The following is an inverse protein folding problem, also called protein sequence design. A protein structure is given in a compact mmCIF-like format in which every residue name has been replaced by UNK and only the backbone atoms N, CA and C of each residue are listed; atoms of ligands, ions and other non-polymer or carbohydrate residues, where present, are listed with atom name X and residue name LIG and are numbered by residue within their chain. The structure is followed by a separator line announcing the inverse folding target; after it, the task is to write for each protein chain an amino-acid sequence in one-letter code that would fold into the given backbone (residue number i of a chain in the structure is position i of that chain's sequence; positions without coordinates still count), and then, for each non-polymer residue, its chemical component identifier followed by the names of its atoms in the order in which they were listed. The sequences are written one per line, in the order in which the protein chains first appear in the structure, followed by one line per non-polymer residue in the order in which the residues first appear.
data_IF_189087915257
#
_entry.id   IF_189087915257
#
_cell.length_a   1.000
_cell.length_b   1.000
_cell.length_c   1.000
_cell.angle_alpha   90.00
_cell.angle_beta   90.00
_cell.angle_gamma   90.00
#
_symmetry.space_group_name_H-M   'P 1'
#
loop_
_entity.id
_entity.type
_entity.pdbx_description
1 polymer ?
#
# COMPACT_ATOMS: atom_id res chain seq x y z
N UNK A 1 21.36 -24.72 -3.47
CA UNK A 1 20.38 -23.76 -2.75
C UNK A 1 20.70 -22.58 -3.28
N UNK A 2 19.66 -21.51 -3.46
CA UNK A 2 19.36 -20.57 -3.81
C UNK A 2 19.81 -19.18 -3.76
N UNK A 3 20.63 -18.46 -4.26
CA UNK A 3 21.41 -17.08 -3.66
C UNK A 3 20.57 -16.31 -3.04
N UNK A 4 20.34 -15.50 -2.06
CA UNK A 4 19.95 -14.44 -1.36
C UNK A 4 20.13 -13.42 -2.18
N UNK A 5 18.93 -12.56 -2.32
CA UNK A 5 19.48 -11.07 -3.10
C UNK A 5 20.52 -10.43 -2.45
N UNK A 6 21.34 -9.43 -3.08
CA UNK A 6 22.17 -8.10 -2.12
C UNK A 6 21.13 -7.38 -1.42
N UNK A 7 20.62 -7.49 -0.05
CA UNK A 7 20.13 -6.32 0.65
C UNK A 7 20.98 -5.37 0.67
N UNK A 8 22.10 -4.79 0.23
CA UNK A 8 22.81 -3.51 1.11
C UNK A 8 22.79 -2.83 -0.33
N UNK A 9 21.77 -3.13 -1.24
CA UNK A 9 21.54 -2.19 -2.79
C UNK A 9 20.42 -1.73 -2.42
N UNK A 10 19.86 -0.58 -2.48
CA UNK A 10 18.54 0.35 -2.16
C UNK A 10 18.20 0.16 -3.80
N UNK A 11 18.60 -0.59 -4.63
CA UNK A 11 17.17 -1.10 -5.74
C UNK A 11 16.64 -2.39 -5.55
N UNK A 12 17.46 -3.29 -4.71
CA UNK A 12 16.45 -4.88 -4.71
C UNK A 12 15.21 -4.63 -4.01
N UNK A 13 14.88 -4.86 -4.95
CA UNK A 13 12.80 -5.07 -5.06
C UNK A 13 12.72 -5.72 -3.54
N UNK A 14 13.14 -6.12 -2.58
CA UNK A 14 12.91 -6.51 -1.58
C UNK A 14 13.20 -5.03 -0.41
N UNK A 15 14.48 -4.75 -0.54
CA UNK A 15 14.51 -3.20 0.16
C UNK A 15 13.42 -2.39 -0.42
N UNK A 16 13.17 -1.90 -1.66
CA UNK A 16 12.01 -1.10 -2.28
C UNK A 16 10.64 -1.06 -1.81
N UNK A 17 10.32 -2.65 -1.48
CA UNK A 17 9.13 -2.97 -1.32
C UNK A 17 8.94 -2.52 0.51
N UNK A 18 10.06 -2.70 1.29
CA UNK A 18 10.13 -2.81 2.73
C UNK A 18 10.01 -1.29 2.72
N UNK A 19 10.98 -0.37 2.13
CA UNK A 19 10.77 0.68 2.38
C UNK A 19 9.36 1.70 2.29
N UNK A 20 8.78 1.37 1.26
CA UNK A 20 7.61 1.90 0.74
C UNK A 20 6.40 1.15 1.74
N UNK A 21 6.62 0.33 2.37
CA UNK A 21 5.59 -0.56 3.56
C UNK A 21 6.18 0.11 4.63
N UNK A 22 6.97 1.02 4.73
CA UNK A 22 8.12 1.20 6.45
C UNK A 22 7.43 2.19 6.57
N UNK A 23 6.15 3.10 6.02
CA UNK A 23 5.69 4.50 6.58
C UNK A 23 4.16 4.16 7.27
N UNK A 24 3.96 4.17 8.09
CA UNK A 24 2.69 4.25 8.83
C UNK A 24 1.39 5.17 7.66
N UNK A 25 1.58 6.00 7.46
CA UNK A 25 0.68 6.36 6.30
C UNK A 25 0.48 5.28 4.98
N UNK A 26 1.56 4.95 4.36
CA UNK A 26 1.78 4.14 3.05
C UNK A 26 0.95 2.56 3.56
N UNK A 27 1.59 2.50 4.59
CA UNK A 27 0.86 0.96 4.97
C UNK A 27 -0.78 1.05 5.47
N UNK A 28 -1.21 2.22 6.01
CA UNK A 28 -2.32 2.62 5.97
C UNK A 28 -3.34 2.21 4.84
N UNK A 29 -2.40 3.12 3.78
CA UNK A 29 -2.95 3.24 2.27
C UNK A 29 -2.93 1.47 1.48
N UNK A 30 -2.43 0.87 1.47
CA UNK A 30 -2.12 -0.14 1.11
C UNK A 30 -2.55 -1.11 1.63
N UNK A 31 -3.04 -1.19 3.39
CA UNK A 31 -4.25 -1.97 4.26
C UNK A 31 -5.58 -1.51 3.15
N UNK A 32 -6.06 -0.08 3.33
CA UNK A 32 -7.23 0.03 2.46
C UNK A 32 -8.01 -0.50 1.09
N UNK A 33 -5.93 -1.20 0.44
CA UNK A 33 -6.44 -1.96 -0.68
C UNK A 33 -5.79 -2.88 -0.45
N UNK A 34 -5.93 -3.67 0.44
CA UNK A 34 -5.58 -4.95 0.76
C UNK A 34 -6.64 -6.25 0.50
N UNK A 35 -8.19 -5.73 -0.12
CA UNK A 35 -9.04 -6.44 -0.18
C UNK A 35 -8.68 -6.67 -1.76
N UNK A 36 -8.16 -6.24 -2.47
CA UNK A 36 -7.84 -6.43 -4.01
C UNK A 36 -8.87 -5.21 -4.91
N UNK A 37 -9.62 -4.52 -4.05
CA UNK A 37 -10.47 -3.74 -4.85
C UNK A 37 -9.49 -2.41 -5.41
N UNK A 38 -10.10 -1.68 -6.52
CA UNK A 38 -9.99 -0.36 -6.70
C UNK A 38 -10.59 0.48 -6.35
N UNK A 39 -9.97 1.92 -5.36
CA UNK A 39 -10.27 2.76 -4.70
C UNK A 39 -9.64 4.23 -5.94
N UNK A 40 -10.82 5.07 -5.53
CA UNK A 40 -10.49 6.81 -6.24
C UNK A 40 -9.48 7.11 -4.97
N UNK A 41 -8.83 8.22 -5.49
CA UNK A 41 -8.27 9.50 -4.47
C UNK A 41 -9.28 9.68 -3.60
N UNK A 42 -10.23 10.56 -4.44
CA UNK A 42 -11.95 10.44 -2.80
C UNK A 42 -12.06 9.58 -2.27
N UNK A 43 -12.19 8.11 -2.57
CA UNK A 43 -13.03 7.53 -1.62
C UNK A 43 -11.50 6.95 -0.61
N UNK A 44 -10.34 6.97 -0.97
CA UNK A 44 -9.28 7.56 -0.19
C UNK A 44 -8.87 7.99 0.79
N UNK A 45 -9.32 9.71 0.02
CA UNK A 45 -9.37 10.73 1.26
C UNK A 45 -10.54 10.71 2.50
N UNK A 46 -11.58 9.97 2.37
CA UNK A 46 -12.85 9.84 3.24
C UNK A 46 -12.24 8.87 3.97
N UNK A 47 -11.91 7.74 3.65
CA UNK A 47 -11.10 6.77 4.49
C UNK A 47 -10.34 6.87 5.32
N UNK A 48 -9.36 7.81 4.73
CA UNK A 48 -8.71 8.12 5.72
C UNK A 48 -8.45 9.69 5.96
N UNK A 49 -8.92 9.90 7.03
CA UNK A 49 -9.15 11.24 6.82
C UNK A 49 -8.27 12.07 7.53
N UNK A 50 -7.31 11.98 8.34
CA UNK A 50 -6.56 12.11 8.60
C UNK A 50 -4.74 12.28 7.69
N UNK A 51 -4.94 12.57 6.14
CA UNK A 51 -4.26 12.61 5.25
C UNK A 51 -5.21 13.81 4.77
N UNK A 52 -4.14 14.70 4.12
CA UNK A 52 -4.45 15.36 2.86
C UNK A 52 -4.49 15.16 2.05
N UNK A 53 -5.57 15.57 0.83
CA UNK A 53 -5.10 15.26 -0.21
C UNK A 53 -3.75 15.34 -1.20
N UNK A 54 -3.29 16.47 -0.76
CA UNK A 54 -1.54 16.55 -1.21
C UNK A 54 -0.67 15.61 -1.07
N UNK A 55 -0.83 15.25 0.68
CA UNK A 55 0.07 14.14 1.45
C UNK A 55 -0.77 12.82 0.49
N UNK A 56 -1.79 12.41 0.31
CA UNK A 56 -2.39 10.95 -0.03
C UNK A 56 -1.40 11.29 -1.43
N UNK A 57 -1.96 12.07 -2.16
CA UNK A 57 -1.40 12.06 -3.59
C UNK A 57 0.15 11.84 -3.65
N UNK A 58 1.09 12.27 -2.50
CA UNK A 58 2.26 12.35 -2.85
C UNK A 58 2.98 10.83 -2.02
N UNK A 59 1.90 10.25 -1.65
CA UNK A 59 2.09 8.63 -0.97
C UNK A 59 1.59 8.12 -2.57
N UNK A 60 0.87 8.44 -2.76
CA UNK A 60 0.20 7.16 -4.26
C UNK A 60 1.36 7.22 -4.57
N UNK A 61 1.54 8.71 -5.29
CA UNK A 61 2.84 8.61 -6.37
C UNK A 61 3.86 7.66 -5.98
N UNK A 62 4.45 7.82 -4.56
CA UNK A 62 5.80 6.44 -4.40
C UNK A 62 5.46 5.44 -4.47
N UNK A 63 4.21 4.69 -3.91
CA UNK A 63 3.60 3.26 -4.15
C UNK A 63 3.49 2.98 -5.65
N UNK A 64 3.60 4.36 -6.42
CA UNK A 64 3.04 3.59 -8.22
C UNK A 64 4.64 3.35 -8.24
N UNK A 65 5.46 4.26 -8.25
CA UNK A 65 6.55 4.64 -8.84
C UNK A 65 7.91 3.37 -8.28
N UNK A 66 7.07 2.60 -7.13
CA UNK A 66 7.84 1.45 -6.88
C UNK A 66 6.56 -0.09 -7.06
N UNK A 67 5.78 0.75 -8.04
CA UNK A 67 5.43 -0.59 -8.64
C UNK A 67 4.06 -1.32 -7.81
N UNK A 68 4.47 -0.92 -6.79
CA UNK A 68 3.51 -1.98 -5.77
C UNK A 68 1.94 -1.64 -6.16
N UNK A 69 1.30 0.01 -6.51
CA UNK A 69 -0.03 0.40 -7.12
C UNK A 69 0.54 0.17 -8.63
N UNK A 70 -1.18 0.12 -9.09
CA UNK A 70 -1.36 0.64 -10.34
C UNK A 70 -2.67 1.31 -10.25
N UNK A 71 -2.71 2.15 -11.73
CA UNK A 71 -3.85 3.17 -11.69
C UNK A 71 -4.72 2.90 -13.20
N UNK A 72 -6.05 2.69 -12.40
CA UNK A 72 -6.95 2.87 -14.23
C UNK A 72 -7.70 3.77 -14.10
N UNK A 73 -7.33 4.91 -15.39
CA UNK A 73 -8.53 5.83 -15.39
C UNK A 73 -9.83 5.46 -16.28
N UNK A 74 -10.92 5.87 -15.47
CA UNK A 74 -12.35 5.73 -16.25
C UNK A 74 -12.57 7.07 -16.02
N UNK A 75 -13.26 7.53 -17.36
CA UNK A 75 -13.94 9.17 -17.35
C UNK A 75 -12.57 10.01 -16.62
N UNK A 76 -12.65 10.77 -15.37
CA UNK A 76 -11.93 11.69 -14.97
C UNK A 76 -11.35 10.86 -13.71
N UNK A 77 -11.66 10.19 -13.40
CA UNK A 77 -11.49 9.18 -12.15
C UNK A 77 -10.42 8.40 -12.29
N UNK A 78 -9.44 8.84 -11.40
CA UNK A 78 -8.37 7.97 -11.37
C UNK A 78 -8.43 6.55 -10.08
N UNK A 79 -8.42 5.36 -10.73
CA UNK A 79 -8.67 4.10 -9.07
C UNK A 79 -7.35 3.51 -9.32
N UNK A 80 -6.54 3.46 -7.87
CA UNK A 80 -5.85 2.59 -7.30
C UNK A 80 -6.09 1.18 -7.09
N UNK A 81 -5.23 -0.10 -7.04
CA UNK A 81 -5.31 -1.07 -6.70
C UNK A 81 -3.76 -1.45 -6.75
N UNK A 82 -4.05 -2.88 -5.66
CA UNK A 82 -2.29 -3.55 -5.53
C UNK A 82 -1.96 -4.22 -7.01
N UNK A 83 -0.96 -3.64 -7.35
CA UNK A 83 -0.54 -4.61 -8.66
C UNK A 83 0.18 -5.75 -8.52
N UNK A 84 1.02 -5.67 -7.12
CA UNK A 84 2.35 -6.68 -6.40
C UNK A 84 1.70 -7.58 -5.44
N UNK A 85 1.53 -8.85 -6.35
CA UNK A 85 0.67 -10.25 -5.45
C UNK A 85 1.64 -10.36 -4.22
N UNK A 86 2.81 -10.16 -4.39
CA UNK A 86 3.34 -10.80 -3.46
C UNK A 86 3.62 -9.34 -1.68
N UNK A 87 3.35 -8.49 -2.74
CA UNK A 87 2.90 -7.28 -1.62
C UNK A 87 1.35 -8.10 -0.58
N UNK A 88 0.62 -7.93 -1.77
CA UNK A 88 -0.70 -8.13 -0.81
C UNK A 88 -0.30 -9.66 -0.31
N UNK A 89 0.16 -10.56 -0.34
CA UNK A 89 0.95 -11.89 0.42
C UNK A 89 1.21 -11.32 1.87
N UNK A 90 2.57 -10.24 1.59
CA UNK A 90 2.64 -10.01 3.19
C UNK A 90 1.70 -8.85 3.68
N UNK A 91 0.90 -7.86 2.98
CA UNK A 91 -0.43 -7.26 4.27
C UNK A 91 -1.36 -8.47 5.04
N UNK A 92 -1.40 -9.49 3.95
CA UNK A 92 -2.40 -10.28 4.80
C UNK A 92 -1.60 -11.11 5.90
N UNK A 93 -0.33 -11.48 5.66
CA UNK A 93 0.40 -11.98 6.46
C UNK A 93 0.62 -11.56 7.50
N UNK A 94 0.80 -10.27 7.83
CA UNK A 94 0.85 -8.96 8.98
C UNK A 94 -0.44 -9.07 9.40
N UNK A 95 -1.44 -9.08 8.67
CA UNK A 95 -2.90 -8.79 9.34
C UNK A 95 -3.49 -9.91 10.08
N UNK A 96 -2.85 -11.45 9.68
CA UNK A 96 -3.25 -12.74 10.43
C UNK A 96 -1.98 -12.69 11.74
N UNK A 97 -0.98 -12.05 11.84
CA UNK A 97 -0.07 -12.23 12.93
C UNK A 97 -0.41 -11.70 13.93
N UNK A 98 -1.12 -10.20 13.54
CA UNK A 98 -1.06 -8.89 14.29
C UNK A 98 -3.19 -9.02 14.28
N UNK A 99 -3.59 -9.84 13.90
CA UNK A 99 -5.42 -9.78 13.55
C UNK A 99 -5.74 -8.90 15.36
N UNK A 100 -5.45 -9.67 16.53
CA UNK A 100 -5.59 -9.07 17.44
C UNK A 100 -4.87 -7.72 18.45
N UNK A 101 -4.25 -7.12 17.15
CA UNK A 101 -3.82 -5.95 17.97
C UNK A 101 -4.57 -4.91 16.96
N UNK A 102 -5.59 -3.76 17.91
CA UNK A 102 -6.03 -2.67 18.22
C UNK A 102 -5.80 -1.83 16.84
N UNK A 103 -4.60 -1.62 16.49
CA UNK A 103 -4.43 -0.62 15.62
C UNK A 103 -3.97 -1.58 14.03
N UNK A 104 -3.89 -2.85 13.91
CA UNK A 104 -4.38 -3.80 12.79
C UNK A 104 -5.97 -3.43 12.33
N UNK A 105 -6.95 -3.52 13.19
CA UNK A 105 -8.52 -3.44 12.86
C UNK A 105 -8.66 -1.95 12.14
N UNK A 106 -9.39 -2.30 11.38
CA UNK A 106 -10.12 -0.97 10.21
C UNK A 106 -11.05 -0.59 11.38
N UNK A 107 -11.43 0.88 11.32
CA UNK A 107 -12.50 1.30 11.62
C UNK A 107 -13.76 1.55 10.90
N UNK A 108 -15.09 0.98 11.60
CA UNK A 108 -15.93 0.91 10.88
C UNK A 108 -17.01 2.11 11.63
N UNK A 109 -17.40 2.57 10.36
CA UNK A 109 -18.47 3.82 11.03
C UNK A 109 -19.84 3.33 10.46
#
# INVERSE_FOLDING_TARGET
MARLPDLDTEQSKATMILRAMGNSKRFRILNELADGQERSVSELEEIISTLSQSALSQHLGRLRRANIVRTRRASQTIYYSIEDADVLRILRLLTHIYIDDPAMKKTRH
#
